data_IF_795162035341
#
_entry.id   IF_795162035341
#
_cell.length_a   1.000
_cell.length_b   1.000
_cell.length_c   1.000
_cell.angle_alpha   90.00
_cell.angle_beta   90.00
_cell.angle_gamma   90.00
#
_symmetry.space_group_name_H-M   'P 1'
#
loop_
_entity.id
_entity.type
_entity.pdbx_description
1 polymer ?
#
# COMPACT_ATOMS: atom_id res chain seq x y z
N UNK A 1 18.29 -24.72 4.13
CA UNK A 1 17.27 -23.09 4.59
C UNK A 1 15.87 -23.69 5.60
N UNK A 2 15.92 -23.34 7.15
CA UNK A 2 14.97 -24.02 7.99
C UNK A 2 13.88 -23.45 7.13
N UNK A 3 12.68 -23.87 7.20
CA UNK A 3 11.44 -22.84 7.25
C UNK A 3 11.10 -21.50 8.36
N UNK A 4 11.90 -22.08 9.59
CA UNK A 4 11.69 -20.70 10.35
C UNK A 4 12.54 -19.67 10.03
N UNK A 5 14.02 -20.25 9.30
CA UNK A 5 14.88 -19.44 8.97
C UNK A 5 14.43 -18.57 7.80
N UNK A 6 13.83 -19.24 6.70
CA UNK A 6 12.93 -18.63 5.47
C UNK A 6 11.59 -17.67 6.36
N UNK A 7 11.04 -17.82 7.27
CA UNK A 7 9.57 -17.41 7.24
C UNK A 7 10.76 -15.55 8.63
N UNK A 8 11.33 -15.90 8.58
CA UNK A 8 12.14 -14.66 9.71
C UNK A 8 12.81 -13.76 8.27
N UNK A 9 13.64 -14.74 7.43
CA UNK A 9 14.11 -13.93 6.54
C UNK A 9 13.01 -12.93 5.76
N UNK A 10 11.53 -13.52 5.58
CA UNK A 10 10.42 -12.66 5.08
C UNK A 10 10.38 -11.95 5.50
N UNK A 11 9.88 -11.93 7.18
CA UNK A 11 9.49 -10.70 7.79
C UNK A 11 10.30 -9.19 7.96
N UNK A 12 11.82 -9.78 7.91
CA UNK A 12 13.01 -9.15 7.94
C UNK A 12 12.54 -8.16 6.90
N UNK A 13 13.19 -8.85 5.85
CA UNK A 13 12.29 -7.70 4.15
C UNK A 13 11.58 -7.06 3.99
N UNK A 14 10.11 -7.58 4.94
CA UNK A 14 9.06 -6.97 4.72
C UNK A 14 9.30 -5.64 5.15
N UNK A 15 9.95 -6.16 6.58
CA UNK A 15 9.92 -4.54 7.50
C UNK A 15 11.04 -3.53 6.63
N UNK A 16 11.83 -4.29 5.91
CA UNK A 16 13.17 -3.45 5.22
C UNK A 16 12.25 -2.39 4.46
N UNK A 17 11.28 -3.28 3.29
CA UNK A 17 10.76 -3.01 2.21
C UNK A 17 9.41 -1.84 2.91
N UNK A 18 9.04 -1.67 3.76
CA UNK A 18 7.93 -0.92 4.35
C UNK A 18 8.79 0.26 4.81
N UNK A 19 9.96 0.20 5.74
CA UNK A 19 10.65 0.93 5.93
C UNK A 19 11.50 2.00 4.55
N UNK A 20 11.43 1.05 3.55
CA UNK A 20 12.34 2.23 2.76
C UNK A 20 11.00 2.72 2.01
N UNK A 21 10.25 2.24 1.87
CA UNK A 21 8.84 3.27 1.35
C UNK A 21 8.63 4.34 2.44
N UNK A 22 8.26 4.27 3.80
CA UNK A 22 8.12 5.64 4.52
C UNK A 22 9.68 6.45 4.84
N UNK A 23 10.57 6.17 3.96
CA UNK A 23 11.68 6.69 3.68
C UNK A 23 11.66 7.56 2.81
N UNK A 24 11.41 7.41 1.64
CA UNK A 24 10.86 6.96 -0.15
C UNK A 24 12.01 7.36 -0.38
N UNK A 25 12.91 6.23 0.17
CA UNK A 25 14.37 5.00 -0.70
C UNK A 25 13.67 4.88 -2.14
N UNK A 26 13.70 5.12 -2.85
CA UNK A 26 12.69 4.88 -4.31
C UNK A 26 14.17 3.34 -4.86
N UNK A 27 15.27 3.57 -4.72
CA UNK A 27 16.33 2.83 -5.32
C UNK A 27 15.92 1.29 -4.35
N UNK A 28 15.87 1.72 -2.88
CA UNK A 28 15.76 0.82 -2.23
C UNK A 28 14.65 0.06 -2.12
N UNK A 29 13.32 0.09 -2.74
CA UNK A 29 11.92 -0.44 -3.25
C UNK A 29 11.87 -0.66 -3.98
N UNK A 30 13.33 -0.52 -5.26
CA UNK A 30 12.99 -1.38 -6.66
C UNK A 30 14.19 -2.55 -6.22
N UNK A 31 15.17 -2.30 -5.61
CA UNK A 31 15.95 -3.71 -5.57
C UNK A 31 15.38 -4.11 -4.47
N UNK A 32 14.56 -3.87 -3.51
CA UNK A 32 13.67 -4.97 -2.42
C UNK A 32 12.96 -6.11 -3.35
N UNK A 33 12.52 -5.31 -4.15
CA UNK A 33 11.03 -5.58 -5.28
C UNK A 33 11.94 -6.14 -6.25
N UNK A 34 12.71 -6.61 -6.60
CA UNK A 34 13.62 -7.67 -7.59
C UNK A 34 13.86 -8.66 -7.06
N UNK A 35 13.97 -9.13 -5.48
CA UNK A 35 14.54 -10.25 -5.00
C UNK A 35 13.26 -11.12 -5.52
N UNK A 36 13.77 -12.61 -5.24
CA UNK A 36 12.93 -13.66 -5.75
C UNK A 36 11.27 -14.07 -4.99
N UNK A 37 11.67 -13.05 -3.89
CA UNK A 37 9.95 -13.40 -2.75
C UNK A 37 9.38 -11.79 -2.99
N UNK A 38 9.99 -10.64 -4.13
CA UNK A 38 9.59 -9.38 -4.39
C UNK A 38 8.06 -9.17 -4.35
N UNK A 39 7.05 -9.86 -5.03
CA UNK A 39 5.99 -9.75 -5.48
C UNK A 39 5.26 -10.12 -3.96
N UNK A 40 5.83 -10.75 -3.71
CA UNK A 40 5.07 -11.72 -1.76
C UNK A 40 5.47 -10.78 -0.97
N UNK A 41 6.40 -10.11 -0.87
CA UNK A 41 6.64 -8.88 -0.25
C UNK A 41 5.45 -7.31 -0.47
N UNK A 42 5.58 -7.55 -1.85
CA UNK A 42 4.89 -6.59 -1.75
C UNK A 42 2.96 -6.66 -1.14
N UNK A 43 3.08 -8.08 -1.41
CA UNK A 43 1.61 -8.47 -0.82
C UNK A 43 1.84 -8.93 0.26
N UNK A 44 2.26 -8.80 1.19
CA UNK A 44 2.76 -9.41 2.37
C UNK A 44 1.98 -7.99 3.23
N UNK A 45 0.93 -8.59 4.39
CA UNK A 45 0.48 -7.24 4.84
C UNK A 45 1.07 -7.39 6.40
N UNK A 46 0.94 -6.04 6.88
CA UNK A 46 1.69 -5.64 8.18
C UNK A 46 0.65 -5.63 9.12
N UNK A 47 0.74 -5.41 10.42
CA UNK A 47 -0.37 -5.81 11.78
C UNK A 47 -1.87 -5.28 11.39
N UNK A 48 -1.92 -4.37 10.50
CA UNK A 48 -2.92 -3.29 10.05
C UNK A 48 -3.83 -3.81 9.10
N UNK A 49 -3.30 -5.20 7.97
CA UNK A 49 -3.68 -5.65 7.13
C UNK A 49 -3.01 -4.82 5.94
N UNK A 50 -2.16 -3.72 6.28
CA UNK A 50 -1.77 -2.88 5.14
C UNK A 50 -0.69 -3.66 4.23
N UNK A 51 -0.75 -3.70 2.83
CA UNK A 51 0.29 -3.96 1.89
C UNK A 51 1.21 -2.99 1.85
N UNK A 52 2.08 -3.13 0.75
CA UNK A 52 3.31 -1.54 0.51
C UNK A 52 2.42 -1.18 0.06
N UNK A 53 1.70 -1.09 -0.96
CA UNK A 53 0.59 -0.24 -2.03
C UNK A 53 0.32 0.96 -1.24
N UNK A 54 -0.67 0.28 -0.15
CA UNK A 54 -1.33 1.47 0.89
C UNK A 54 -0.50 2.35 1.89
N UNK A 55 0.70 1.68 2.15
CA UNK A 55 1.95 2.30 3.10
C UNK A 55 2.45 3.60 1.97
N UNK A 56 2.59 3.44 0.48
CA UNK A 56 2.93 3.97 -0.38
C UNK A 56 1.97 5.15 -0.58
N UNK A 57 1.00 5.18 -0.73
CA UNK A 57 -0.27 5.88 -0.70
C UNK A 57 -0.67 6.37 0.47
N UNK A 58 -0.13 6.26 1.74
CA UNK A 58 0.00 7.37 2.42
C UNK A 58 1.00 8.31 3.10
N UNK A 59 2.60 7.58 2.27
CA UNK A 59 3.62 8.28 2.15
C UNK A 59 3.48 9.53 1.00
N UNK A 60 2.60 9.92 0.35
CA UNK A 60 2.26 10.09 -0.50
C UNK A 60 3.31 10.50 -1.98
N UNK A 61 4.12 9.26 -1.93
CA UNK A 61 4.98 9.23 -3.20
C UNK A 61 4.43 8.58 -4.54
N UNK A 62 4.38 9.53 -5.17
CA UNK A 62 3.76 9.46 -6.32
C UNK A 62 4.80 8.48 -6.93
N UNK A 63 6.10 8.36 -7.26
CA UNK A 63 7.03 6.99 -7.93
C UNK A 63 6.77 6.11 -7.75
N UNK A 64 7.01 5.88 -6.39
CA UNK A 64 6.90 4.53 -5.23
C UNK A 64 5.51 3.77 -6.21
N UNK A 65 4.29 4.57 -5.55
CA UNK A 65 3.43 4.41 -6.03
C UNK A 65 2.88 3.87 -7.28
N UNK A 66 3.21 4.81 -8.47
CA UNK A 66 2.96 4.36 -10.01
C UNK A 66 3.92 3.36 -10.26
N UNK A 67 5.22 2.78 -9.56
CA UNK A 67 5.98 1.54 -9.48
C UNK A 67 5.68 0.70 -9.12
N UNK A 68 4.73 0.94 -7.88
CA UNK A 68 4.19 -0.68 -7.36
C UNK A 68 2.78 -0.61 -8.38
N UNK A 69 2.44 -0.04 -8.49
CA UNK A 69 1.23 0.32 -9.17
C UNK A 69 1.09 -0.70 -10.52
N UNK A 70 2.13 -0.33 -11.29
CA UNK A 70 2.92 -1.03 -12.59
C UNK A 70 2.41 -1.98 -12.71
N UNK A 71 3.69 -2.28 -11.32
CA UNK A 71 4.35 -3.70 -11.74
C UNK A 71 3.82 -4.91 -10.68
N UNK A 72 3.23 -4.65 -10.00
CA UNK A 72 2.88 -5.23 -8.79
C UNK A 72 0.97 -5.40 -8.83
N UNK A 73 0.24 -5.63 -10.25
CA UNK A 73 -1.19 -5.18 -10.37
C UNK A 73 -1.95 -5.94 -9.36
N UNK A 74 -1.59 -7.29 -8.82
CA UNK A 74 -1.90 -7.87 -7.49
C UNK A 74 -2.32 -7.02 -5.78
N UNK A 75 -1.50 -6.12 -5.81
CA UNK A 75 -1.42 -5.08 -5.02
C UNK A 75 -2.79 -4.34 -4.93
N UNK A 76 -3.20 -3.85 -5.92
CA UNK A 76 -4.46 -2.98 -6.09
C UNK A 76 -5.40 -3.77 -5.46
N UNK A 77 -6.09 -4.72 -5.48
CA UNK A 77 -7.06 -5.16 -4.73
C UNK A 77 -6.99 -6.11 -3.25
N UNK A 78 -5.61 -5.71 -2.82
CA UNK A 78 -5.52 -6.07 -0.89
C UNK A 78 -6.27 -5.26 -0.92
N UNK A 79 -7.31 -5.60 0.32
CA UNK A 79 -7.53 -4.61 1.17
C UNK A 79 -6.63 -4.90 2.43
N UNK A 80 -6.95 -3.97 3.60
CA UNK A 80 -6.09 -3.41 5.05
C UNK A 80 -7.18 -4.52 5.74
N UNK A 81 -7.65 -4.36 7.05
CA UNK A 81 -8.91 -5.09 8.08
C UNK A 81 -9.91 -4.84 8.00
N UNK A 82 -9.61 -3.80 7.13
CA UNK A 82 -11.23 -3.57 7.25
C UNK A 82 -11.62 -3.71 5.66
N UNK A 83 -10.83 -4.61 5.08
CA UNK A 83 -11.63 -4.31 3.33
C UNK A 83 -10.96 -3.03 2.49
N UNK A 84 -10.93 -1.98 2.97
CA UNK A 84 -10.24 -0.88 2.60
C UNK A 84 -8.79 -1.05 1.44
N UNK A 85 -9.19 -1.08 -0.09
CA UNK A 85 -8.00 -0.96 -0.60
C UNK A 85 -6.85 0.47 -0.51
N UNK A 86 -6.09 0.48 -1.37
CA UNK A 86 -4.81 1.55 -1.43
C UNK A 86 -5.94 2.56 -2.51
N UNK A 87 -6.71 2.11 -3.03
CA UNK A 87 -8.03 3.29 -3.63
C UNK A 87 -8.76 4.20 -2.60
N UNK A 88 -9.12 3.45 -1.63
CA UNK A 88 -9.53 4.19 -0.54
C UNK A 88 -8.80 4.77 0.31
N UNK A 89 -7.62 4.70 0.45
CA UNK A 89 -6.73 5.97 1.19
C UNK A 89 -6.56 6.52 0.72
N UNK A 90 -6.09 6.54 -1.02
CA UNK A 90 -5.66 7.70 -1.48
C UNK A 90 -6.94 8.91 -2.04
N UNK A 91 -8.37 8.71 -1.84
CA UNK A 91 -9.31 9.45 -2.01
C UNK A 91 -9.37 10.17 -0.53
N UNK A 92 -8.65 9.93 0.54
CA UNK A 92 -8.50 10.85 1.71
C UNK A 92 -7.09 11.91 1.69
N UNK A 93 -6.09 11.34 1.14
CA UNK A 93 -4.94 12.19 1.41
C UNK A 93 -4.57 13.65 0.35
N UNK A 94 -3.61 14.45 0.72
CA UNK A 94 -3.52 15.77 -0.04
C UNK A 94 -3.75 15.50 -1.27
N UNK A 95 -2.73 14.48 -1.74
CA UNK A 95 -2.24 14.26 -3.38
C UNK A 95 -3.94 13.07 -4.11
N UNK A 96 -4.87 13.38 -3.49
CA UNK A 96 -5.80 12.76 -3.87
C UNK A 96 -5.59 12.30 -5.61
N UNK A 97 -5.64 13.64 -6.29
CA UNK A 97 -5.77 13.40 -7.95
C UNK A 97 -4.89 12.82 -8.72
N UNK A 98 -3.32 12.72 -8.25
CA UNK A 98 -2.50 12.13 -8.92
C UNK A 98 -2.46 10.47 -8.63
N UNK A 99 -2.77 10.45 -7.55
CA UNK A 99 -2.80 8.90 -6.58
C UNK A 99 -4.03 8.25 -7.03
N UNK A 100 -5.03 8.99 -7.13
CA UNK A 100 -5.90 8.09 -7.45
C UNK A 100 -5.86 8.28 -9.19
N UNK A 101 -5.22 8.58 -10.14
CA UNK A 101 -5.25 8.73 -11.31
C UNK A 101 -4.45 7.70 -11.40
N UNK A 102 -3.12 7.20 -10.84
CA UNK A 102 -2.33 6.53 -11.17
C UNK A 102 -2.32 4.70 -10.82
N UNK A 103 -3.61 4.99 -9.70
CA UNK A 103 -4.51 3.80 -9.44
C UNK A 103 -5.47 3.33 -10.30
N UNK A 104 -6.18 4.35 -10.48
CA UNK A 104 -7.35 3.87 -11.83
C UNK A 104 -6.66 3.43 -13.27
N UNK A 105 -5.52 3.76 -13.24
CA UNK A 105 -4.83 3.79 -15.07
C UNK A 105 -4.62 2.63 -14.58
N UNK A 106 -3.92 1.95 -13.76
CA UNK A 106 -3.17 0.59 -13.47
C UNK A 106 -4.44 -0.57 -13.05
N UNK A 107 -5.49 -0.20 -13.13
CA UNK A 107 -6.70 -1.16 -12.81
C UNK A 107 -7.52 -1.69 -11.45
N UNK A 108 -7.03 -0.05 -10.27
CA UNK A 108 -7.69 -0.05 -9.45
C UNK A 108 -9.59 0.18 -9.08
N UNK A 109 -10.35 -0.80 -9.17
CA UNK A 109 -10.98 -0.78 -8.91
C UNK A 109 -12.07 0.50 -7.74
N UNK A 110 -12.56 1.53 -8.72
CA UNK A 110 -13.57 2.26 -8.08
C UNK A 110 -14.92 2.14 -7.41
N UNK A 111 -15.40 0.92 -7.51
CA UNK A 111 -16.76 1.18 -6.93
C UNK A 111 -16.59 -0.25 -5.65
N UNK A 112 -15.10 -1.07 -5.43
CA UNK A 112 -15.13 -2.43 -4.25
C UNK A 112 -16.03 -1.02 -2.62
N UNK A 113 -16.34 -2.47 -2.00
CA UNK A 113 -17.02 -1.94 -0.57
C UNK A 113 -16.05 -2.27 -0.08
N UNK A 114 -15.72 -1.42 1.34
CA UNK A 114 -15.19 -1.86 2.41
C UNK A 114 -16.07 -2.96 3.34
N UNK A 115 -15.46 -3.25 4.73
CA UNK A 115 -16.45 -3.99 5.42
C UNK A 115 -17.18 -3.23 5.95
N UNK A 116 -17.11 -1.85 6.08
CA UNK A 116 -18.65 -0.93 6.16
C UNK A 116 -19.73 -0.63 4.98
N UNK A 117 -19.20 -1.58 4.22
CA UNK A 117 -19.73 -1.14 2.74
C UNK A 117 -19.81 0.32 1.90
N UNK A 118 -18.81 0.99 2.60
CA UNK A 118 -18.05 1.97 1.99
C UNK A 118 -17.34 1.97 0.56
N UNK A 119 -17.29 2.34 -0.41
CA UNK A 119 -16.97 2.87 -1.38
C UNK A 119 -15.76 3.78 -1.30
N UNK A 120 -14.55 3.98 -2.32
CA UNK A 120 -13.44 4.96 -1.59
C UNK A 120 -14.16 6.28 -2.12
N UNK A 121 -14.88 6.56 -2.68
CA UNK A 121 -15.47 8.11 -2.83
C UNK A 121 -15.86 8.83 -1.55
N UNK A 122 -16.52 7.74 -1.06
CA UNK A 122 -16.92 7.95 0.95
C UNK A 122 -15.78 8.81 1.44
N UNK A 123 -14.38 8.48 1.28
CA UNK A 123 -13.07 8.77 1.75
C UNK A 123 -12.34 9.92 1.03
N UNK A 124 -13.07 10.65 0.07
CA UNK A 124 -13.28 12.01 -0.32
C UNK A 124 -13.51 12.92 0.49
N UNK A 125 -15.23 13.12 0.65
CA UNK A 125 -15.54 13.14 1.54
C UNK A 125 -15.60 13.23 2.75
N UNK A 126 -14.94 12.49 3.45
CA UNK A 126 -14.96 12.12 4.99
C UNK A 126 -13.30 11.54 5.23
N UNK A 127 -12.47 12.88 4.89
CA UNK A 127 -11.08 12.76 4.92
C UNK A 127 -10.43 12.29 6.21
N UNK A 128 -11.23 12.42 7.35
CA UNK A 128 -10.56 12.67 8.52
C UNK A 128 -10.33 11.00 8.98
N UNK A 129 -11.03 9.83 8.15
CA UNK A 129 -10.84 8.55 7.98
C UNK A 129 -9.60 8.33 7.87
N UNK A 130 -8.92 8.70 6.66
CA UNK A 130 -7.54 8.56 6.23
C UNK A 130 -6.80 9.02 7.07
N UNK A 131 -6.85 10.58 7.68
CA UNK A 131 -5.94 11.43 8.56
C UNK A 131 -5.32 10.38 9.69
N UNK A 132 -6.61 9.80 10.26
CA UNK A 132 -6.10 8.58 11.44
C UNK A 132 -5.65 7.59 10.90
N UNK A 133 -5.25 7.04 9.41
CA UNK A 133 -4.36 6.23 9.05
C UNK A 133 -3.15 6.68 9.06
N UNK A 134 -3.13 7.95 9.00
CA UNK A 134 -1.53 8.75 8.51
C UNK A 134 -0.74 8.53 9.86
N UNK A 135 -1.66 9.03 11.23
CA UNK A 135 -0.86 9.40 12.16
C UNK A 135 -0.62 8.00 12.92
N UNK A 136 -1.31 6.58 12.34
CA UNK A 136 -1.78 5.01 12.81
C UNK A 136 0.12 4.79 12.26
N UNK A 137 0.27 5.32 11.12
CA UNK A 137 1.76 4.98 10.53
C UNK A 137 3.33 6.06 11.05
N UNK A 138 2.66 7.10 11.83
CA UNK A 138 3.70 7.93 12.47
C UNK A 138 3.74 7.74 13.56
N UNK A 139 2.96 6.82 14.50
CA UNK A 139 3.56 6.02 15.63
C UNK A 139 4.32 4.72 15.98
#
# INVERSE_FOLDING_TARGET
MTQQNYLFFLKENRENLLSAIRQKKFEAVVNLTKLPDGAKLVRAKNYYGRCSLHIAVLMENEDIVDYLASNFKAALKIGDNLDRTPLHYAMGVSNVEALSRILIKNGAKRVLKDLKGRQPSYYFMNKADVLRLQEEEKE
#
